data_IF_901434282343
#
_entry.id   IF_901434282343
#
_cell.length_a   1.000
_cell.length_b   1.000
_cell.length_c   1.000
_cell.angle_alpha   90.00
_cell.angle_beta   90.00
_cell.angle_gamma   90.00
#
_symmetry.space_group_name_H-M   'P 1'
#
loop_
_entity.id
_entity.type
_entity.pdbx_description
1 polymer ?
#
# COMPACT_ATOMS: atom_id res chain seq x y z
N UNK A 1 17.56 17.81 49.49
CA UNK A 1 18.11 17.48 48.49
C UNK A 1 18.70 18.78 46.89
N UNK A 2 20.25 19.16 47.02
CA UNK A 2 20.26 20.04 46.22
C UNK A 2 19.50 20.44 44.81
N UNK A 3 19.05 21.59 44.18
CA UNK A 3 18.39 22.22 42.96
C UNK A 3 19.18 21.20 41.75
N UNK A 4 20.58 21.03 41.65
CA UNK A 4 21.19 20.61 40.75
C UNK A 4 20.59 18.98 40.80
N UNK A 5 20.64 18.08 41.82
CA UNK A 5 19.89 16.97 41.74
C UNK A 5 18.62 16.73 41.83
N UNK A 6 17.71 17.74 41.57
CA UNK A 6 16.05 17.66 41.32
C UNK A 6 15.88 17.96 39.48
N UNK A 7 17.28 18.61 38.43
CA UNK A 7 17.28 18.74 37.26
C UNK A 7 17.58 17.38 36.99
N UNK A 8 18.89 16.61 37.67
CA UNK A 8 19.23 15.42 36.85
C UNK A 8 18.16 14.04 37.50
N UNK A 9 17.74 14.48 37.81
CA UNK A 9 16.11 13.62 38.28
C UNK A 9 15.13 13.36 37.27
N UNK A 10 15.10 14.95 36.94
CA UNK A 10 14.20 14.98 36.10
C UNK A 10 14.47 14.85 34.23
N UNK A 11 16.16 14.83 33.89
CA UNK A 11 16.52 14.84 33.02
C UNK A 11 16.32 13.30 32.75
N UNK A 12 16.49 12.14 34.29
CA UNK A 12 16.92 10.84 33.66
C UNK A 12 15.06 10.29 33.60
N UNK A 13 14.68 10.87 34.13
CA UNK A 13 13.24 10.51 33.59
C UNK A 13 12.43 11.04 32.51
N UNK A 14 13.09 12.18 31.46
CA UNK A 14 12.51 12.10 30.43
C UNK A 14 12.74 11.47 29.43
N UNK A 15 14.41 11.70 29.80
CA UNK A 15 15.05 10.11 28.74
C UNK A 15 14.43 8.86 28.64
N UNK A 16 14.07 8.41 29.97
CA UNK A 16 13.44 6.96 30.20
C UNK A 16 11.69 7.18 29.07
N UNK A 17 11.24 8.21 28.80
CA UNK A 17 9.99 8.52 27.92
C UNK A 17 10.30 8.63 26.22
N UNK A 18 11.99 8.63 25.91
CA UNK A 18 12.20 8.42 24.54
C UNK A 18 12.11 7.12 23.75
N UNK A 19 12.33 6.33 24.57
CA UNK A 19 12.24 4.60 24.29
C UNK A 19 11.12 4.18 24.43
N UNK A 20 10.06 4.76 25.51
CA UNK A 20 8.61 4.89 25.28
C UNK A 20 7.45 5.61 24.30
N UNK A 21 8.69 5.53 23.62
CA UNK A 21 7.28 5.84 22.20
C UNK A 21 6.63 4.74 21.56
N UNK A 22 5.72 4.26 22.16
CA UNK A 22 4.80 3.54 22.10
C UNK A 22 4.59 3.30 20.67
N UNK A 23 4.49 2.38 19.90
CA UNK A 23 4.25 1.84 18.38
C UNK A 23 3.41 2.75 17.49
N UNK A 24 4.74 3.95 17.27
CA UNK A 24 5.14 4.63 16.46
C UNK A 24 4.71 3.94 15.24
N UNK A 25 3.98 4.21 14.79
CA UNK A 25 3.30 3.49 13.26
C UNK A 25 4.30 4.10 12.68
N UNK A 26 5.27 3.71 12.01
CA UNK A 26 6.09 4.25 10.60
C UNK A 26 5.28 4.37 9.26
N UNK A 27 4.19 5.83 9.48
CA UNK A 27 3.93 5.41 8.14
C UNK A 27 4.37 5.98 7.15
N UNK A 28 4.62 4.78 6.50
CA UNK A 28 5.11 4.20 5.46
C UNK A 28 3.93 3.85 5.01
N UNK A 29 2.92 3.89 4.67
CA UNK A 29 1.76 3.52 4.10
C UNK A 29 2.77 2.65 2.96
N UNK A 30 2.82 1.41 2.43
CA UNK A 30 2.71 0.94 1.13
C UNK A 30 1.44 1.16 1.03
N UNK A 31 1.96 2.21 -0.25
CA UNK A 31 0.95 2.46 -1.54
C UNK A 31 -0.24 1.71 -1.37
N UNK A 32 -1.29 2.53 -1.18
CA UNK A 32 -2.55 2.11 -1.21
C UNK A 32 -2.95 1.06 -2.31
N UNK A 33 -2.62 0.40 -2.96
CA UNK A 33 -2.68 -0.46 -4.62
C UNK A 33 -4.22 -1.07 -4.03
N UNK A 34 -4.73 -0.91 -3.05
CA UNK A 34 -5.85 -1.96 -2.91
C UNK A 34 -7.09 -0.76 -3.13
N UNK A 35 -7.10 0.16 -3.48
CA UNK A 35 -7.86 0.63 -4.20
C UNK A 35 -8.55 1.17 -5.65
N UNK A 36 -7.90 0.74 -6.61
CA UNK A 36 -8.30 0.54 -7.94
C UNK A 36 -9.85 -0.29 -7.67
N UNK A 37 -10.80 0.43 -8.26
CA UNK A 37 -12.28 0.22 -7.73
C UNK A 37 -12.30 -1.47 -9.04
N UNK A 38 -11.19 -1.70 -9.38
CA UNK A 38 -11.45 -3.12 -10.19
C UNK A 38 -10.19 -3.93 -9.66
N UNK A 39 -10.23 -4.95 -9.34
CA UNK A 39 -9.01 -6.01 -8.69
C UNK A 39 -8.12 -6.39 -10.08
N UNK A 40 -7.40 -6.80 -9.72
CA UNK A 40 -6.09 -6.95 -10.53
C UNK A 40 -6.78 -8.45 -11.49
N UNK A 41 -7.58 -9.38 -10.77
CA UNK A 41 -8.38 -10.23 -11.69
C UNK A 41 -9.36 -10.17 -12.81
N UNK A 42 -10.34 -8.81 -12.18
CA UNK A 42 -11.40 -8.19 -12.71
C UNK A 42 -10.95 -7.83 -14.09
N UNK A 43 -9.51 -7.39 -13.77
CA UNK A 43 -8.92 -6.25 -15.12
C UNK A 43 -8.68 -7.00 -15.91
N UNK A 44 -8.05 -8.55 -15.77
CA UNK A 44 -6.93 -9.09 -16.23
C UNK A 44 -8.15 -10.35 -17.15
N UNK A 45 -9.73 -10.06 -16.40
CA UNK A 45 -10.46 -10.68 -17.07
C UNK A 45 -11.13 -9.78 -18.17
N UNK A 46 -11.29 -8.49 -17.93
CA UNK A 46 -11.87 -7.74 -18.59
C UNK A 46 -11.34 -7.59 -19.90
N UNK A 47 -9.81 -7.33 -20.11
CA UNK A 47 -8.87 -7.11 -20.86
C UNK A 47 -9.02 -8.43 -21.96
N UNK A 48 -8.70 -9.53 -21.47
CA UNK A 48 -9.05 -10.94 -21.98
C UNK A 48 -10.02 -10.80 -22.83
N UNK A 49 -10.95 -10.88 -21.92
CA UNK A 49 -12.59 -10.65 -22.69
C UNK A 49 -12.83 -9.69 -23.78
N UNK A 50 -12.47 -8.86 -23.54
CA UNK A 50 -12.73 -7.69 -24.63
C UNK A 50 -11.88 -7.76 -26.11
N UNK A 51 -10.54 -7.40 -25.53
CA UNK A 51 -9.20 -8.11 -26.41
C UNK A 51 -9.54 -9.19 -27.31
N UNK A 52 -9.22 -10.16 -26.32
CA UNK A 52 -9.56 -11.16 -27.12
C UNK A 52 -10.36 -11.76 -27.72
N UNK A 53 -12.05 -11.25 -27.54
CA UNK A 53 -12.81 -11.14 -28.39
C UNK A 53 -12.90 -10.58 -30.11
N UNK A 54 -12.89 -9.45 -30.02
CA UNK A 54 -11.49 -8.92 -30.97
C UNK A 54 -10.84 -9.42 -31.94
N UNK A 55 -9.73 -10.09 -30.88
CA UNK A 55 -8.84 -11.33 -32.66
C UNK A 55 -9.33 -12.62 -32.49
N UNK A 56 -10.12 -12.59 -32.04
CA UNK A 56 -11.17 -13.72 -32.09
C UNK A 56 -12.11 -13.58 -33.42
N UNK A 57 -12.83 -12.19 -33.42
CA UNK A 57 -13.95 -11.99 -34.20
C UNK A 57 -12.70 -11.59 -35.49
N UNK A 58 -11.37 -10.62 -35.72
CA UNK A 58 -10.73 -10.73 -36.55
C UNK A 58 -10.04 -12.41 -37.50
N UNK A 59 -10.19 -12.84 -36.58
CA UNK A 59 -9.44 -14.56 -37.17
C UNK A 59 -10.50 -15.31 -37.18
N UNK A 60 -11.65 -15.02 -37.28
CA UNK A 60 -12.65 -15.82 -38.03
C UNK A 60 -13.51 -14.71 -39.14
N UNK A 61 -13.75 -13.91 -39.10
CA UNK A 61 -14.03 -12.77 -40.17
C UNK A 61 -12.78 -12.99 -41.80
N UNK A 62 -11.49 -13.15 -41.22
CA UNK A 62 -10.16 -13.58 -42.24
C UNK A 62 -10.66 -14.85 -42.67
N UNK A 63 -10.76 -15.79 -41.72
CA UNK A 63 -10.67 -17.56 -42.39
C UNK A 63 -12.08 -18.02 -42.50
N UNK A 64 -13.43 -17.07 -42.19
CA UNK A 64 -14.70 -17.82 -42.97
C UNK A 64 -14.43 -17.05 -43.84
N UNK A 65 -14.07 -15.88 -44.29
CA UNK A 65 -13.98 -15.01 -45.41
C UNK A 65 -15.22 -13.32 -44.94
N UNK A 66 -15.14 -12.38 -44.88
CA UNK A 66 -16.58 -12.17 -45.84
C UNK A 66 -16.72 -13.23 -46.60
#
# INVERSE_FOLDING_TARGET
>A
MSAIQRMKVANERHSKSITQRGHVQKTSRPVNEEKSPVGPWLLALFVFVVCGSAIFQIIQSIRQGM
#
